data_IF_479879241681
#
_entry.id   IF_479879241681
#
_cell.length_a   1.000
_cell.length_b   1.000
_cell.length_c   1.000
_cell.angle_alpha   90.00
_cell.angle_beta   90.00
_cell.angle_gamma   90.00
#
_symmetry.space_group_name_H-M   'P 1'
#
loop_
_entity.id
_entity.type
_entity.pdbx_description
1 polymer ?
#
# COMPACT_ATOMS: atom_id res chain seq x y z
N UNK A 1 -15.39 -3.32 -27.83
CA UNK A 1 -14.96 -1.98 -27.53
C UNK A 1 -15.64 -0.43 -27.74
N UNK A 2 -16.38 -0.67 -28.73
CA UNK A 2 -17.18 0.70 -29.00
C UNK A 2 -18.54 0.73 -28.12
N UNK A 3 -18.82 -0.44 -27.92
CA UNK A 3 -20.46 -0.03 -27.19
C UNK A 3 -20.31 0.09 -25.42
N UNK A 4 -18.94 -0.04 -24.62
CA UNK A 4 -18.65 -0.35 -23.57
C UNK A 4 -18.66 1.47 -23.61
N UNK A 5 -18.61 2.16 -23.95
CA UNK A 5 -18.06 3.43 -24.23
C UNK A 5 -19.32 4.09 -24.41
N UNK A 6 -20.79 3.75 -24.98
CA UNK A 6 -22.08 4.00 -25.17
C UNK A 6 -22.60 3.98 -23.80
N UNK A 7 -22.60 2.85 -23.05
CA UNK A 7 -23.54 2.71 -22.26
C UNK A 7 -22.99 3.82 -20.55
N UNK A 8 -21.27 4.05 -20.28
CA UNK A 8 -21.00 4.84 -19.60
C UNK A 8 -21.70 6.11 -20.18
N UNK A 9 -21.77 6.20 -20.88
CA UNK A 9 -22.21 7.57 -21.78
C UNK A 9 -23.56 8.34 -21.67
N UNK A 10 -24.85 7.01 -21.73
CA UNK A 10 -25.96 7.13 -21.21
C UNK A 10 -26.00 6.82 -19.87
N UNK A 11 -25.39 6.35 -18.70
CA UNK A 11 -25.37 6.37 -17.09
C UNK A 11 -25.08 7.96 -16.84
N UNK A 12 -23.79 8.89 -17.39
CA UNK A 12 -23.70 10.25 -17.33
C UNK A 12 -24.67 10.97 -17.33
N UNK A 13 -25.43 10.93 -18.42
CA UNK A 13 -26.63 11.92 -18.87
C UNK A 13 -28.04 11.44 -17.99
N UNK A 14 -27.98 10.36 -17.40
CA UNK A 14 -29.37 10.32 -16.26
C UNK A 14 -30.38 9.36 -17.06
N UNK A 15 -30.05 8.97 -18.29
CA UNK A 15 -30.84 8.07 -19.30
C UNK A 15 -31.02 6.81 -18.42
N UNK A 16 -32.42 5.99 -18.54
CA UNK A 16 -33.00 5.37 -17.64
C UNK A 16 -32.54 4.10 -19.15
N UNK A 17 -31.86 3.24 -18.30
CA UNK A 17 -31.07 2.33 -18.94
C UNK A 17 -31.59 0.89 -18.05
N UNK A 18 -31.88 0.16 -19.43
CA UNK A 18 -32.81 -1.38 -19.50
C UNK A 18 -31.63 -2.73 -18.76
N UNK A 19 -32.34 -3.16 -17.75
CA UNK A 19 -31.50 -4.18 -16.60
C UNK A 19 -30.56 -4.81 -17.99
N UNK A 20 -31.27 -5.21 -19.35
CA UNK A 20 -30.51 -5.88 -20.58
C UNK A 20 -28.94 -4.80 -20.65
N UNK A 21 -29.07 -3.98 -20.66
CA UNK A 21 -27.68 -2.92 -20.44
C UNK A 21 -26.88 -2.81 -19.84
N UNK A 22 -27.25 -3.61 -18.36
CA UNK A 22 -26.07 -3.72 -17.19
C UNK A 22 -26.07 -5.34 -17.39
N UNK A 23 -25.88 -5.80 -18.01
CA UNK A 23 -25.59 -7.10 -18.36
C UNK A 23 -24.11 -7.35 -19.16
N UNK A 24 -23.80 -5.84 -19.44
CA UNK A 24 -22.59 -5.57 -20.08
C UNK A 24 -21.17 -5.55 -19.28
N UNK A 25 -21.66 -4.87 -17.82
CA UNK A 25 -20.79 -4.87 -17.12
C UNK A 25 -20.44 -6.03 -16.27
N UNK A 26 -21.63 -6.93 -15.94
CA UNK A 26 -21.31 -7.87 -14.88
C UNK A 26 -20.67 -9.70 -15.74
N UNK A 27 -19.84 -9.85 -16.31
CA UNK A 27 -19.22 -10.82 -16.80
C UNK A 27 -19.91 -12.23 -15.86
N UNK A 28 -20.14 -12.18 -14.33
CA UNK A 28 -20.34 -13.18 -13.37
C UNK A 28 -21.56 -13.90 -13.77
N UNK A 29 -22.93 -13.13 -14.56
CA UNK A 29 -23.77 -13.85 -14.58
C UNK A 29 -24.14 -15.04 -16.04
N UNK A 30 -23.00 -14.93 -17.42
CA UNK A 30 -23.46 -15.77 -18.08
C UNK A 30 -22.70 -16.88 -18.30
N UNK A 31 -21.80 -17.26 -17.67
CA UNK A 31 -20.38 -18.64 -18.15
C UNK A 31 -20.23 -19.55 -16.50
N UNK A 32 -21.06 -20.15 -16.50
CA UNK A 32 -21.52 -21.11 -15.54
C UNK A 32 -20.03 -22.13 -16.05
N UNK A 33 -19.43 -22.23 -17.14
CA UNK A 33 -18.31 -23.16 -17.65
C UNK A 33 -17.09 -22.76 -18.11
N UNK A 34 -16.21 -21.72 -17.51
CA UNK A 34 -14.81 -21.67 -17.99
C UNK A 34 -14.42 -21.39 -16.54
N UNK A 35 -13.97 -22.50 -15.56
CA UNK A 35 -12.62 -22.23 -14.74
C UNK A 35 -11.67 -21.58 -15.16
N UNK A 36 -11.81 -20.59 -14.01
CA UNK A 36 -10.81 -19.98 -13.26
C UNK A 36 -10.48 -20.53 -11.66
N UNK A 37 -10.67 -21.75 -11.88
CA UNK A 37 -10.45 -22.18 -10.79
C UNK A 37 -8.70 -22.07 -10.37
N UNK A 38 -8.77 -21.21 -9.23
CA UNK A 38 -7.70 -20.95 -8.65
C UNK A 38 -6.60 -22.39 -8.03
N UNK A 39 -5.67 -22.68 -9.00
CA UNK A 39 -5.14 -23.83 -9.03
C UNK A 39 -4.45 -24.20 -7.93
N UNK A 40 -4.44 -22.97 -7.06
CA UNK A 40 -3.76 -22.93 -5.55
C UNK A 40 -4.63 -22.48 -4.50
N UNK A 41 -5.87 -22.96 -5.31
CA UNK A 41 -7.34 -22.91 -3.72
C UNK A 41 -7.23 -23.34 -2.61
N UNK A 42 -5.89 -24.79 -2.50
CA UNK A 42 -5.76 -25.90 -1.89
C UNK A 42 -4.82 -25.54 -0.81
N UNK A 43 -3.80 -24.46 -1.33
CA UNK A 43 -2.72 -23.57 -0.79
C UNK A 43 -3.02 -22.61 -0.03
N UNK A 44 -4.22 -21.91 -0.42
CA UNK A 44 -4.81 -21.25 0.29
C UNK A 44 -5.31 -21.33 1.85
N UNK A 45 -4.94 -20.44 2.67
CA UNK A 45 -5.63 -20.87 4.37
C UNK A 45 -6.91 -20.16 4.73
N UNK A 46 -7.76 -21.04 5.34
CA UNK A 46 -8.57 -20.41 5.86
C UNK A 46 -8.52 -19.45 7.00
N UNK A 47 -7.81 -18.29 6.81
CA UNK A 47 -7.45 -17.28 8.24
C UNK A 47 -8.68 -17.20 9.19
N UNK A 48 -9.47 -16.86 8.50
CA UNK A 48 -10.88 -16.38 9.05
C UNK A 48 -11.70 -18.07 9.52
N UNK A 49 -11.49 -18.38 9.67
CA UNK A 49 -12.18 -19.81 10.00
C UNK A 49 -11.02 -20.51 11.11
N UNK A 50 -9.83 -20.10 11.52
CA UNK A 50 -8.63 -20.88 12.11
C UNK A 50 -9.11 -20.35 13.55
N UNK A 51 -8.56 -21.73 14.74
CA UNK A 51 -8.50 -21.18 16.11
C UNK A 51 -7.38 -20.38 16.42
N UNK A 52 -7.59 -19.43 17.77
CA UNK A 52 -6.82 -19.30 18.22
C UNK A 52 -5.26 -19.73 18.28
N UNK A 53 -5.44 -21.21 18.69
CA UNK A 53 -3.92 -22.01 18.92
C UNK A 53 -3.46 -22.30 17.43
N UNK A 54 -4.42 -22.59 16.80
CA UNK A 54 -3.63 -22.52 14.90
C UNK A 54 -3.16 -21.67 14.29
N UNK A 55 -3.50 -20.48 14.63
CA UNK A 55 -2.70 -19.28 14.67
C UNK A 55 -1.69 -18.71 15.30
N UNK A 56 -1.37 -19.37 16.31
CA UNK A 56 -0.11 -19.00 16.94
C UNK A 56 0.61 -20.08 16.81
N UNK A 57 0.56 -21.32 16.38
CA UNK A 57 0.97 -21.95 15.43
C UNK A 57 1.36 -21.91 14.64
N UNK A 58 0.75 -21.02 13.39
CA UNK A 58 1.19 -20.48 12.59
C UNK A 58 1.95 -19.86 12.22
N UNK A 59 1.79 -18.69 13.16
CA UNK A 59 3.34 -17.53 13.84
C UNK A 59 4.56 -17.88 13.95
N UNK A 60 4.42 -18.82 14.99
CA UNK A 60 5.86 -19.51 15.18
C UNK A 60 6.18 -20.76 14.11
N UNK A 61 5.45 -21.13 13.17
CA UNK A 61 5.93 -22.02 12.52
C UNK A 61 6.76 -20.80 10.95
N UNK A 62 6.40 -20.10 10.80
CA UNK A 62 6.56 -19.17 9.97
C UNK A 62 7.62 -18.07 10.50
N UNK A 63 8.02 -17.62 11.49
CA UNK A 63 8.74 -17.12 12.39
C UNK A 63 8.54 -15.71 12.16
N UNK A 64 9.63 -14.88 12.66
CA UNK A 64 9.92 -13.09 12.26
C UNK A 64 11.28 -13.56 11.74
N UNK A 65 10.92 -12.26 10.15
CA UNK A 65 11.76 -12.34 9.05
C UNK A 65 12.42 -10.83 9.48
N UNK A 66 13.58 -10.58 9.95
CA UNK A 66 14.12 -9.29 10.30
C UNK A 66 14.96 -9.00 8.93
N UNK A 67 13.98 -7.84 8.28
CA UNK A 67 14.64 -7.59 7.02
C UNK A 67 15.19 -5.57 6.86
N UNK A 68 15.75 -5.83 8.22
CA UNK A 68 16.05 -4.11 8.65
C UNK A 68 17.33 -4.26 8.64
N UNK A 69 17.81 -2.68 8.51
CA UNK A 69 19.07 -2.31 8.64
C UNK A 69 19.80 -1.76 10.05
N UNK A 70 20.94 -1.90 10.33
CA UNK A 70 21.39 -1.14 11.54
C UNK A 70 20.84 -0.07 11.62
N UNK A 71 21.42 0.66 13.01
CA UNK A 71 21.46 2.10 13.10
C UNK A 71 22.11 2.78 11.94
N UNK A 72 23.19 2.48 12.06
CA UNK A 72 24.84 3.51 11.44
C UNK A 72 24.33 3.08 9.96
N UNK A 73 24.35 1.97 9.40
CA UNK A 73 23.67 1.78 7.95
C UNK A 73 22.64 2.73 7.45
N UNK A 74 21.51 2.93 8.31
CA UNK A 74 20.97 3.90 8.17
C UNK A 74 20.65 5.07 8.03
N UNK A 75 21.91 5.46 9.05
CA UNK A 75 22.47 6.97 8.78
C UNK A 75 23.72 7.15 8.18
N UNK A 76 24.60 6.15 7.74
CA UNK A 76 25.29 6.53 6.23
C UNK A 76 24.94 6.58 4.90
N UNK A 77 23.17 5.77 5.14
CA UNK A 77 22.88 5.63 3.58
C UNK A 77 21.07 6.84 3.27
N UNK A 78 20.84 7.02 4.33
CA UNK A 78 19.84 8.00 4.60
C UNK A 78 19.98 9.48 4.12
N UNK A 79 18.99 10.13 3.01
CA UNK A 79 19.40 11.29 3.17
C UNK A 79 18.27 12.02 4.27
N UNK A 80 18.99 12.97 4.63
CA UNK A 80 18.25 13.98 5.57
C UNK A 80 18.11 15.44 5.09
N UNK A 81 17.11 16.12 5.49
CA UNK A 81 16.42 17.79 5.42
C UNK A 81 15.58 18.28 6.49
N UNK A 82 16.03 19.49 6.29
CA UNK A 82 14.96 20.66 7.51
C UNK A 82 13.66 20.96 6.49
N UNK A 83 12.39 20.28 7.25
CA UNK A 83 11.41 21.10 6.48
C UNK A 83 11.11 22.45 6.90
N UNK A 84 11.40 23.16 6.05
CA UNK A 84 10.55 24.41 5.75
C UNK A 84 9.71 25.10 5.39
N UNK A 85 8.80 25.51 5.80
CA UNK A 85 7.31 26.17 5.54
C UNK A 85 7.05 27.15 4.50
N UNK A 86 8.32 27.93 4.17
CA UNK A 86 8.75 29.05 3.23
C UNK A 86 8.76 28.34 1.87
N UNK A 87 8.74 27.37 1.59
CA UNK A 87 9.87 27.15 0.17
C UNK A 87 8.93 25.93 -0.31
N UNK A 88 8.25 25.19 1.01
CA UNK A 88 6.85 24.22 0.39
C UNK A 88 5.50 24.47 0.70
N UNK A 89 4.43 24.47 -0.11
CA UNK A 89 2.96 24.75 0.08
C UNK A 89 2.58 23.89 1.08
N UNK A 90 2.16 24.94 2.04
CA UNK A 90 1.69 24.12 2.96
C UNK A 90 0.44 23.15 3.14
N UNK A 91 -0.15 23.39 1.69
CA UNK A 91 -1.16 22.58 1.60
C UNK A 91 -0.88 21.46 0.53
N UNK A 92 -0.20 20.93 0.14
CA UNK A 92 0.33 20.07 -0.45
C UNK A 92 0.73 18.56 -0.22
N UNK A 93 1.55 19.02 1.23
CA UNK A 93 2.26 17.97 1.97
C UNK A 93 1.24 17.12 3.00
N UNK A 94 1.41 15.32 2.26
CA UNK A 94 0.72 14.62 3.33
C UNK A 94 1.20 14.91 4.24
N UNK A 95 0.57 14.49 5.60
CA UNK A 95 1.15 14.16 6.90
C UNK A 95 1.97 12.90 6.87
N UNK A 96 2.68 12.86 7.71
CA UNK A 96 4.02 12.19 7.83
C UNK A 96 3.09 10.03 8.12
N UNK A 97 2.63 9.15 7.63
CA UNK A 97 2.23 8.28 7.61
C UNK A 97 2.47 7.13 8.80
N UNK A 98 3.63 7.51 9.35
CA UNK A 98 3.75 7.00 10.29
C UNK A 98 3.14 7.12 11.55
N UNK A 99 3.83 8.25 12.07
CA UNK A 99 2.97 9.11 13.12
C UNK A 99 1.97 9.78 13.00
N UNK A 100 1.37 10.18 11.93
CA UNK A 100 -0.21 10.91 11.48
C UNK A 100 -0.07 12.38 12.13
N UNK A 101 0.97 12.55 12.38
CA UNK A 101 1.69 14.30 12.57
C UNK A 101 2.04 15.32 11.08
N UNK A 102 1.45 16.37 10.94
CA UNK A 102 1.95 17.14 10.37
C UNK A 102 3.32 17.96 10.24
N UNK A 103 4.33 18.02 9.20
CA UNK A 103 5.01 18.74 9.59
C UNK A 103 5.42 20.04 9.64
N UNK A 104 6.23 20.31 10.94
CA UNK A 104 6.30 21.63 11.13
C UNK A 104 7.89 22.33 11.12
N UNK A 105 7.89 23.20 11.02
CA UNK A 105 9.00 24.17 10.91
C UNK A 105 10.33 23.54 11.58
N UNK A 106 11.39 23.41 10.76
CA UNK A 106 12.69 22.51 11.47
C UNK A 106 13.03 21.36 12.15
N UNK A 107 11.38 20.59 11.73
CA UNK A 107 11.30 19.27 11.63
C UNK A 107 12.61 18.37 10.74
N UNK A 108 13.34 17.31 11.36
CA UNK A 108 14.12 16.88 10.55
C UNK A 108 13.55 15.50 9.71
N UNK A 109 13.18 15.74 8.35
CA UNK A 109 12.59 14.91 7.02
C UNK A 109 13.63 13.59 7.38
N UNK A 110 13.46 12.56 7.13
CA UNK A 110 14.45 11.01 6.37
C UNK A 110 14.00 11.58 5.40
N UNK A 111 14.83 11.25 4.07
CA UNK A 111 14.31 10.50 2.45
C UNK A 111 14.62 9.73 2.05
N UNK A 112 13.83 8.83 1.74
CA UNK A 112 13.90 7.75 0.97
C UNK A 112 14.69 7.44 -0.10
N UNK A 113 15.15 6.36 -1.23
CA UNK A 113 15.67 6.86 -2.58
C UNK A 113 14.38 6.27 -3.60
N UNK A 114 12.96 5.86 -2.89
CA UNK A 114 11.69 6.11 -3.78
C UNK A 114 11.19 7.85 -3.71
N UNK A 115 11.92 8.70 -2.67
CA UNK A 115 11.37 9.81 -2.86
C UNK A 115 10.11 10.12 -2.18
N UNK A 116 10.24 9.56 -1.04
CA UNK A 116 9.17 9.84 -0.28
C UNK A 116 9.55 10.18 1.25
N UNK A 117 9.55 11.22 1.49
CA UNK A 117 9.62 11.98 3.24
C UNK A 117 8.85 11.61 4.29
N UNK A 118 9.60 11.56 5.33
CA UNK A 118 8.99 10.92 6.88
C UNK A 118 9.88 11.74 7.98
N UNK A 119 9.28 12.25 9.16
CA UNK A 119 10.15 12.45 10.04
C UNK A 119 11.20 10.99 10.47
N UNK A 120 12.76 12.04 10.68
CA UNK A 120 13.76 11.21 10.74
C UNK A 120 13.52 10.33 11.42
N UNK A 121 13.30 10.23 13.04
CA UNK A 121 13.20 9.24 13.72
C UNK A 121 12.12 8.48 13.83
N UNK A 122 11.06 9.01 12.93
CA UNK A 122 10.03 7.63 12.62
C UNK A 122 10.15 6.57 11.09
N UNK A 123 11.00 7.44 10.36
CA UNK A 123 11.45 6.32 9.77
C UNK A 123 12.56 5.34 9.67
N UNK A 124 13.26 5.77 10.80
CA UNK A 124 14.66 5.07 11.49
C UNK A 124 14.10 4.05 12.18
N UNK A 125 13.32 3.82 12.85
CA UNK A 125 12.66 3.23 13.54
C UNK A 125 11.91 2.07 12.84
N UNK A 126 11.60 2.80 11.79
CA UNK A 126 10.42 1.51 10.88
C UNK A 126 11.93 0.83 10.15
N UNK A 127 12.91 1.41 9.59
CA UNK A 127 14.41 0.56 8.56
C UNK A 127 14.85 -0.31 9.94
N UNK A 128 14.73 -0.05 10.63
CA UNK A 128 15.56 -0.81 11.58
C UNK A 128 14.41 -2.46 11.76
N UNK A 129 13.25 -2.24 11.54
CA UNK A 129 12.77 -3.39 11.10
C UNK A 129 12.77 -3.92 10.11
N UNK A 130 12.48 -3.07 9.00
CA UNK A 130 12.10 -3.61 7.50
C UNK A 130 12.71 -2.69 6.68
N UNK A 131 13.90 -3.18 5.77
CA UNK A 131 14.13 -1.86 4.66
C UNK A 131 13.56 -1.51 3.50
N UNK A 132 12.19 -1.26 4.17
CA UNK A 132 10.77 -1.25 3.02
C UNK A 132 10.02 0.62 3.11
N UNK A 133 10.05 1.09 2.26
CA UNK A 133 8.77 2.26 2.41
C UNK A 133 7.90 2.00 2.13
N UNK A 134 7.04 2.59 4.06
CA UNK A 134 6.24 2.65 4.01
C UNK A 134 4.89 2.90 3.20
N UNK A 135 4.84 3.58 2.04
CA UNK A 135 4.43 3.86 0.92
C UNK A 135 4.43 3.49 -0.42
N UNK A 136 5.37 3.37 -0.86
CA UNK A 136 5.33 2.35 -2.19
C UNK A 136 6.16 0.94 -2.36
N UNK A 137 6.22 0.71 -0.89
CA UNK A 137 7.02 -0.76 -0.78
C UNK A 137 8.45 -1.03 -1.27
N UNK A 138 8.86 -0.23 -2.21
CA UNK A 138 10.16 -0.69 -2.34
C UNK A 138 11.30 -0.82 -1.47
N UNK A 139 12.26 -1.35 -1.61
CA UNK A 139 13.61 -0.89 -0.98
C UNK A 139 13.51 0.29 -0.36
N UNK A 140 13.97 0.88 0.50
CA UNK A 140 14.05 1.94 1.30
C UNK A 140 15.55 2.53 0.73
N UNK A 141 15.92 2.31 1.34
CA UNK A 141 17.66 2.54 0.93
C UNK A 141 18.58 1.44 0.46
N UNK A 142 18.97 1.80 -0.70
CA UNK A 142 19.79 0.86 -1.59
C UNK A 142 21.50 1.40 -1.09
N UNK A 143 21.80 -0.12 -1.15
CA UNK A 143 23.25 0.04 -0.50
C UNK A 143 24.72 -0.39 -1.69
#
# INVERSE_FOLDING_TARGET
MYQIRQVLSAMRRGENIRAEDYMLFDPFVYHGMADMHDRHRDMRLDVDNMSYEELLALGERIGDVSTGLSEDTIFELMKQRKYATATESLRDLEPCCICQEEYADGDNLGALDCGHDFHTNCIKQWLMLKNLCPICKTTALLK
#
